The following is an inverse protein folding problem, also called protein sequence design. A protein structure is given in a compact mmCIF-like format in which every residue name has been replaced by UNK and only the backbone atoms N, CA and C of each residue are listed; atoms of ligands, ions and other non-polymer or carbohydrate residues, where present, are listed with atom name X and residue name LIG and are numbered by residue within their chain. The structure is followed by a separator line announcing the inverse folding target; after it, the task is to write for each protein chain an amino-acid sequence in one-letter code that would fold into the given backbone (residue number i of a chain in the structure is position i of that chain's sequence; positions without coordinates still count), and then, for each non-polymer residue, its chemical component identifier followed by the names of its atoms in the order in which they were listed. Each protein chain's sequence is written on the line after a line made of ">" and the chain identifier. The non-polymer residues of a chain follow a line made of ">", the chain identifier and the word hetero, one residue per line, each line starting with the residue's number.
data_IF_472927161048
#
_entry.id   IF_472927161048
#
_cell.length_a   1.000
_cell.length_b   1.000
_cell.length_c   1.000
_cell.angle_alpha   90.00
_cell.angle_beta   90.00
_cell.angle_gamma   90.00
#
_symmetry.space_group_name_H-M   'P 1'
#
loop_
_entity.id
_entity.type
_entity.pdbx_description
1 polymer ?
#
# COMPACT_ATOMS: atom_id res chain seq x y z
N UNK A 1 32.96 9.74 -27.19
CA UNK A 1 32.61 9.84 -28.22
C UNK A 1 31.07 9.51 -27.26
N UNK A 2 30.03 10.34 -27.44
CA UNK A 2 29.04 10.19 -27.05
C UNK A 2 27.79 9.32 -27.95
N UNK A 3 27.32 8.77 -27.25
CA UNK A 3 25.89 8.12 -28.40
C UNK A 3 24.86 7.86 -28.29
N UNK A 4 23.75 8.17 -28.30
CA UNK A 4 22.21 7.45 -28.07
C UNK A 4 22.02 6.47 -28.25
N UNK A 5 21.22 6.20 -27.44
CA UNK A 5 20.88 4.68 -27.08
C UNK A 5 19.30 4.74 -26.07
N UNK A 6 18.72 3.44 -25.39
CA UNK A 6 18.02 4.21 -24.53
C UNK A 6 18.03 4.87 -23.36
N UNK A 7 19.33 5.15 -22.94
CA UNK A 7 18.98 5.70 -21.28
C UNK A 7 19.92 7.03 -21.74
N UNK A 8 20.66 7.41 -23.13
CA UNK A 8 21.23 8.53 -23.51
C UNK A 8 20.26 9.18 -24.10
N UNK A 9 20.22 10.63 -24.26
CA UNK A 9 19.75 11.66 -25.42
C UNK A 9 20.63 12.45 -25.67
N UNK A 10 21.11 12.97 -27.36
CA UNK A 10 22.04 14.15 -26.97
C UNK A 10 21.07 14.96 -28.14
N UNK A 11 21.22 16.39 -27.77
CA UNK A 11 20.89 17.55 -28.32
C UNK A 11 21.94 18.87 -28.59
N UNK A 12 22.08 19.04 -29.94
CA UNK A 12 22.71 20.63 -30.08
C UNK A 12 22.28 21.52 -29.36
N UNK A 13 21.07 22.01 -29.29
CA UNK A 13 20.81 23.47 -28.52
C UNK A 13 19.42 22.91 -28.06
N UNK A 14 18.72 23.77 -26.71
CA UNK A 14 17.87 23.52 -26.31
C UNK A 14 16.33 23.90 -26.60
N UNK A 15 15.84 22.66 -27.12
CA UNK A 15 14.55 23.07 -27.90
C UNK A 15 13.44 22.75 -26.72
N UNK A 16 12.05 23.02 -26.79
CA UNK A 16 10.91 23.07 -26.71
C UNK A 16 10.13 21.68 -26.19
N UNK A 17 11.04 20.81 -27.45
CA UNK A 17 11.33 19.50 -27.27
C UNK A 17 11.74 18.43 -25.87
N UNK A 18 12.73 19.17 -25.40
CA UNK A 18 13.46 18.13 -24.23
C UNK A 18 11.79 18.23 -23.70
N UNK A 19 11.24 18.97 -22.72
CA UNK A 19 10.19 18.62 -22.24
C UNK A 19 9.87 16.80 -22.46
N UNK A 20 9.48 16.62 -23.70
CA UNK A 20 9.39 15.05 -24.12
C UNK A 20 10.07 14.04 -23.22
N UNK A 21 11.75 14.63 -23.87
CA UNK A 21 12.43 13.39 -23.09
C UNK A 21 12.61 13.43 -21.75
N UNK A 22 12.88 14.64 -21.34
CA UNK A 22 12.46 14.64 -19.72
C UNK A 22 11.08 13.65 -19.39
N UNK A 23 10.03 13.64 -19.79
CA UNK A 23 8.78 13.00 -19.29
C UNK A 23 9.16 11.59 -19.65
N UNK A 24 9.77 11.50 -20.68
CA UNK A 24 10.26 9.54 -21.51
C UNK A 24 11.25 9.10 -20.36
N UNK A 25 12.02 10.13 -20.55
CA UNK A 25 13.08 8.94 -19.30
C UNK A 25 12.51 9.08 -17.56
N UNK A 26 11.81 9.62 -17.46
CA UNK A 26 10.68 9.76 -15.82
C UNK A 26 9.81 8.44 -16.04
N UNK A 27 9.03 8.21 -17.34
CA UNK A 27 8.35 6.83 -17.18
C UNK A 27 8.85 5.63 -17.10
N UNK A 28 10.47 6.09 -17.72
CA UNK A 28 10.99 4.35 -17.97
C UNK A 28 11.93 4.16 -16.96
N UNK A 29 13.48 3.63 -17.47
CA UNK A 29 14.48 3.26 -16.84
C UNK A 29 15.11 4.21 -16.37
N UNK A 30 14.86 5.63 -16.53
CA UNK A 30 15.54 6.76 -16.30
C UNK A 30 17.12 6.84 -17.33
N UNK A 31 17.49 8.38 -17.01
CA UNK A 31 18.98 8.01 -18.07
C UNK A 31 19.53 9.38 -18.01
N UNK A 32 20.14 9.96 -19.12
CA UNK A 32 21.05 11.17 -19.31
C UNK A 32 20.90 11.90 -20.48
N UNK A 33 20.36 13.05 -20.27
CA UNK A 33 20.23 14.25 -21.51
C UNK A 33 21.60 15.25 -21.72
N UNK A 34 22.20 15.07 -22.77
CA UNK A 34 23.01 16.04 -23.19
C UNK A 34 22.71 16.88 -23.74
N UNK A 35 23.23 18.43 -23.81
CA UNK A 35 22.47 19.73 -24.54
C UNK A 35 23.94 20.35 -24.85
N UNK A 36 24.25 20.81 -25.81
CA UNK A 36 25.93 21.06 -26.86
C UNK A 36 26.23 20.01 -27.49
N UNK A 37 25.65 18.79 -27.51
CA UNK A 37 26.38 17.69 -28.33
C UNK A 37 25.48 17.50 -29.40
N UNK A 38 26.09 17.00 -30.49
CA UNK A 38 25.63 16.73 -31.67
C UNK A 38 24.95 15.82 -31.91
N UNK A 39 24.46 15.08 -32.57
CA UNK A 39 23.42 13.46 -33.01
C UNK A 39 24.74 12.65 -33.30
N UNK A 40 26.01 12.79 -33.57
CA UNK A 40 27.15 12.42 -33.99
C UNK A 40 28.46 12.25 -32.65
N UNK A 41 28.00 13.12 -31.44
CA UNK A 41 28.46 12.46 -30.39
C UNK A 41 29.46 13.86 -30.21
N UNK A 42 29.33 14.81 -31.13
CA UNK A 42 30.84 15.90 -31.10
C UNK A 42 30.00 16.95 -29.89
N UNK A 43 30.96 17.55 -29.28
CA UNK A 43 30.67 18.50 -28.54
C UNK A 43 30.90 19.96 -29.23
N UNK A 44 29.68 20.19 -29.53
CA UNK A 44 29.36 21.88 -30.30
C UNK A 44 29.44 22.78 -29.15
N UNK A 45 28.76 22.96 -27.77
CA UNK A 45 28.93 23.66 -26.87
C UNK A 45 27.69 24.58 -27.41
N UNK A 46 27.55 25.16 -26.54
CA UNK A 46 26.93 26.23 -26.25
C UNK A 46 27.16 27.61 -25.66
N UNK A 47 26.39 28.59 -26.33
CA UNK A 47 27.01 30.25 -25.82
C UNK A 47 26.12 30.36 -24.57
N UNK A 48 25.37 29.79 -23.73
CA UNK A 48 25.14 30.09 -22.43
C UNK A 48 25.04 29.00 -21.96
N UNK A 49 25.46 27.83 -21.34
CA UNK A 49 25.27 26.56 -20.74
C UNK A 49 24.59 26.63 -19.66
N UNK A 50 24.74 28.20 -18.36
CA UNK A 50 23.91 28.21 -17.13
C UNK A 50 22.71 28.64 -17.82
N UNK A 51 22.38 29.18 -18.25
CA UNK A 51 20.82 29.57 -18.98
C UNK A 51 20.05 28.56 -19.32
N UNK A 52 21.23 27.73 -20.46
CA UNK A 52 19.96 26.10 -20.55
C UNK A 52 20.13 25.18 -19.42
N UNK A 53 20.82 25.35 -17.99
CA UNK A 53 20.66 24.50 -17.53
C UNK A 53 20.10 25.13 -16.13
N UNK A 54 19.47 26.43 -16.47
CA UNK A 54 17.61 27.25 -15.58
C UNK A 54 16.74 26.68 -16.39
N UNK A 55 16.92 26.93 -17.83
CA UNK A 55 15.75 26.28 -18.82
C UNK A 55 15.22 25.26 -17.84
N UNK A 56 16.24 23.99 -18.02
CA UNK A 56 16.00 22.33 -17.79
C UNK A 56 15.54 22.63 -16.49
N UNK A 57 16.37 22.88 -15.48
CA UNK A 57 15.40 23.32 -14.42
C UNK A 57 14.01 23.36 -14.06
N UNK A 58 13.66 24.69 -14.72
CA UNK A 58 12.17 25.09 -14.72
C UNK A 58 11.39 24.16 -15.43
N UNK A 59 11.74 23.25 -16.23
CA UNK A 59 11.10 22.60 -16.88
C UNK A 59 10.47 21.22 -16.01
N UNK A 60 11.86 20.88 -15.22
CA UNK A 60 11.33 19.64 -14.51
C UNK A 60 10.66 20.47 -13.40
N UNK A 61 10.48 21.69 -13.00
CA UNK A 61 10.26 22.14 -11.48
C UNK A 61 8.54 22.43 -11.89
N UNK A 62 8.39 23.13 -13.45
CA UNK A 62 7.03 23.66 -13.50
C UNK A 62 6.16 23.02 -14.41
N UNK A 63 6.08 21.99 -15.25
CA UNK A 63 6.08 21.60 -16.73
C UNK A 63 5.71 20.26 -16.28
N UNK A 64 6.29 19.87 -15.47
CA UNK A 64 5.86 17.96 -15.52
C UNK A 64 5.24 17.56 -13.76
N UNK A 65 4.56 16.66 -14.33
CA UNK A 65 3.39 16.65 -13.18
C UNK A 65 3.40 14.83 -13.17
N UNK A 66 3.32 14.08 -12.42
CA UNK A 66 3.83 14.54 -10.64
C UNK A 66 5.52 14.88 -10.48
N UNK A 67 5.73 15.95 -9.56
CA UNK A 67 6.59 16.89 -9.36
C UNK A 67 7.91 15.93 -9.74
N UNK A 68 8.75 16.20 -10.14
CA UNK A 68 9.81 15.16 -10.51
C UNK A 68 11.54 16.26 -10.26
N UNK A 69 11.51 17.01 -9.53
CA UNK A 69 12.49 18.35 -9.19
C UNK A 69 13.83 16.83 -8.27
N UNK A 70 13.04 16.28 -7.36
CA UNK A 70 14.48 15.44 -6.60
C UNK A 70 14.51 14.30 -7.58
N UNK A 71 14.04 13.91 -8.98
CA UNK A 71 14.93 13.12 -9.25
C UNK A 71 15.70 13.27 -10.95
N UNK A 72 15.60 14.79 -10.77
CA UNK A 72 16.79 15.24 -11.82
C UNK A 72 17.94 15.86 -11.41
N UNK A 73 18.74 16.15 -11.92
CA UNK A 73 20.17 16.60 -11.34
C UNK A 73 20.62 17.25 -12.85
N UNK A 74 21.26 18.40 -12.95
CA UNK A 74 21.35 19.04 -13.56
C UNK A 74 22.52 20.34 -13.95
N UNK A 75 24.11 19.53 -14.60
CA UNK A 75 25.36 20.15 -14.45
C UNK A 75 25.80 20.74 -15.81
N UNK A 76 26.90 22.01 -14.97
CA UNK A 76 27.27 22.22 -16.74
C UNK A 76 28.77 21.82 -16.80
N UNK A 77 29.12 21.25 -18.06
CA UNK A 77 30.43 20.97 -17.99
C UNK A 77 31.15 21.51 -18.91
N UNK A 78 32.91 21.93 -18.65
CA UNK A 78 33.08 22.29 -19.72
C UNK A 78 34.07 21.18 -19.99
N UNK A 79 34.61 21.06 -21.40
CA UNK A 79 35.26 20.37 -22.13
C UNK A 79 36.66 20.72 -22.02
N UNK A 80 37.95 19.51 -21.33
CA UNK A 80 39.47 20.26 -20.68
C UNK A 80 39.97 20.85 -21.88
N UNK A 81 39.51 20.19 -23.06
CA UNK A 81 40.47 20.40 -24.55
C UNK A 81 39.88 21.85 -25.04
N UNK A 82 38.96 22.38 -25.18
CA UNK A 82 38.41 23.03 -26.04
C UNK A 82 37.73 24.11 -25.21
N UNK A 83 37.44 23.99 -24.04
CA UNK A 83 36.71 25.10 -23.15
C UNK A 83 34.97 25.32 -23.24
N UNK A 84 34.81 24.49 -24.48
CA UNK A 84 33.60 24.12 -24.50
C UNK A 84 32.67 23.67 -23.69
N UNK A 85 31.36 24.09 -23.38
CA UNK A 85 30.30 23.85 -22.25
C UNK A 85 29.31 23.33 -22.88
N UNK A 86 28.50 22.43 -22.07
CA UNK A 86 27.56 21.80 -22.52
C UNK A 86 26.66 21.19 -20.98
N UNK A 87 25.27 21.21 -21.02
CA UNK A 87 24.68 20.58 -19.99
C UNK A 87 24.40 19.59 -19.97
N UNK A 88 24.29 18.79 -18.32
CA UNK A 88 24.36 17.07 -18.79
C UNK A 88 23.09 16.74 -17.60
N UNK A 89 21.91 16.76 -17.59
CA UNK A 89 21.05 16.38 -16.89
C UNK A 89 21.28 15.20 -17.09
N UNK A 90 21.23 14.62 -15.71
CA UNK A 90 21.01 13.03 -15.23
C UNK A 90 19.52 12.64 -14.35
N UNK A 91 18.52 11.83 -15.00
CA UNK A 91 17.38 11.55 -14.82
C UNK A 91 16.75 10.63 -14.14
N UNK A 92 16.32 10.01 -13.07
CA UNK A 92 16.22 8.80 -12.33
C UNK A 92 14.48 8.04 -12.52
N UNK A 93 14.74 7.51 -13.14
CA UNK A 93 13.35 6.69 -13.33
C UNK A 93 12.09 7.17 -11.81
N UNK A 94 10.76 7.78 -12.62
CA UNK A 94 10.16 8.30 -11.54
C UNK A 94 9.41 7.17 -11.36
N UNK A 95 8.90 7.67 -10.03
CA UNK A 95 7.69 6.21 -9.04
C UNK A 95 6.65 6.46 -8.94
N UNK A 96 5.81 8.02 -9.14
CA UNK A 96 4.42 8.51 -9.36
C UNK A 96 4.18 7.94 -11.14
N UNK A 97 4.54 7.37 -11.84
CA UNK A 97 4.15 7.58 -13.01
C UNK A 97 2.25 7.29 -13.76
N UNK A 98 2.26 7.82 -14.21
CA UNK A 98 2.78 8.35 -15.18
C UNK A 98 3.05 10.09 -15.02
N UNK A 99 4.28 9.89 -15.84
CA UNK A 99 4.69 11.62 -15.55
C UNK A 99 3.92 12.08 -16.82
N UNK A 100 3.44 13.24 -17.02
CA UNK A 100 2.71 14.20 -17.98
C UNK A 100 3.14 15.44 -17.73
N UNK A 101 2.90 16.69 -19.02
CA UNK A 101 3.04 17.84 -18.92
C UNK A 101 1.60 18.03 -17.80
N UNK A 102 2.10 18.93 -17.13
CA UNK A 102 1.31 19.91 -15.78
C UNK A 102 -0.13 20.24 -16.26
N UNK A 103 -0.11 21.22 -17.13
CA UNK A 103 -1.49 21.68 -17.85
C UNK A 103 -2.13 20.95 -18.94
N UNK A 104 -1.51 19.55 -19.08
CA UNK A 104 -1.97 18.25 -19.90
C UNK A 104 -3.08 18.22 -18.70
N UNK A 105 -4.46 17.38 -19.79
CA UNK A 105 -4.88 15.92 -19.32
C UNK A 105 -4.07 15.04 -19.97
N UNK A 106 -4.52 13.78 -18.87
CA UNK A 106 -3.45 12.52 -19.34
C UNK A 106 -4.08 11.72 -20.33
N UNK A 107 -3.38 11.91 -21.77
CA UNK A 107 -3.74 11.78 -22.64
C UNK A 107 -2.46 11.23 -23.44
N UNK A 108 -2.91 10.48 -24.41
CA UNK A 108 -1.44 9.70 -25.63
C UNK A 108 -0.17 10.92 -25.73
N UNK A 109 -1.37 12.19 -25.91
CA UNK A 109 -0.15 13.33 -26.03
C UNK A 109 0.78 13.90 -24.85
N UNK A 110 0.13 13.80 -23.65
CA UNK A 110 1.11 14.63 -22.42
C UNK A 110 2.09 13.33 -21.88
N UNK A 111 1.83 12.34 -22.49
CA UNK A 111 2.84 11.06 -22.18
C UNK A 111 3.76 10.56 -22.84
N UNK A 112 5.11 10.65 -22.53
CA UNK A 112 6.04 9.91 -23.14
C UNK A 112 6.91 8.93 -22.70
N UNK A 113 7.01 7.92 -23.52
CA UNK A 113 8.49 6.84 -23.27
C UNK A 113 9.31 6.27 -24.03
N UNK A 114 10.25 5.68 -23.81
CA UNK A 114 11.69 5.79 -24.25
C UNK A 114 11.28 4.07 -25.21
N UNK A 115 11.40 3.98 -26.36
CA UNK A 115 11.67 3.33 -27.00
C UNK A 115 12.74 2.91 -28.20
N UNK A 116 14.17 2.13 -27.37
CA UNK A 116 15.33 2.03 -27.96
C UNK A 116 15.76 3.50 -27.78
N UNK A 117 16.42 3.92 -29.02
CA UNK A 117 16.70 5.56 -28.85
C UNK A 117 16.05 6.60 -28.89
N UNK A 118 14.32 6.56 -29.13
CA UNK A 118 13.33 7.02 -29.41
C UNK A 118 12.36 7.48 -28.89
N UNK A 119 11.78 8.80 -28.56
CA UNK A 119 10.85 9.23 -27.66
C UNK A 119 9.99 9.26 -28.33
N UNK A 120 8.37 8.43 -28.03
CA UNK A 120 7.35 8.27 -28.40
C UNK A 120 5.95 8.48 -27.79
N UNK A 121 4.78 8.83 -27.73
CA UNK A 121 3.85 8.83 -26.88
C UNK A 121 3.67 7.49 -26.26
N UNK A 122 2.87 7.53 -25.74
CA UNK A 122 2.23 6.36 -24.62
C UNK A 122 1.07 6.25 -25.18
N UNK A 123 0.83 4.71 -25.87
CA UNK A 123 -1.13 4.88 -26.26
C UNK A 123 -1.69 4.56 -24.62
N UNK A 124 -3.22 4.43 -24.52
CA UNK A 124 -3.95 4.67 -23.82
C UNK A 124 -3.89 3.10 -22.94
N UNK A 125 -3.17 2.16 -23.64
CA UNK A 125 -3.02 0.86 -22.57
C UNK A 125 -1.53 0.79 -21.77
N UNK A 126 -0.65 1.58 -22.11
CA UNK A 126 0.66 2.23 -21.72
C UNK A 126 0.34 2.84 -20.08
N UNK A 127 -0.45 3.90 -20.66
CA UNK A 127 -1.17 4.85 -19.41
C UNK A 127 -1.74 3.96 -18.46
N UNK A 128 -2.83 3.46 -18.47
CA UNK A 128 -3.30 2.26 -17.48
C UNK A 128 -2.44 1.56 -17.70
N UNK A 129 -1.60 0.83 -17.69
CA UNK A 129 -0.90 0.21 -17.17
C UNK A 129 0.00 0.52 -16.25
N UNK A 130 0.95 1.98 -16.60
CA UNK A 130 1.53 3.12 -15.98
C UNK A 130 0.38 3.44 -14.86
N UNK A 131 -0.47 3.55 -14.75
CA UNK A 131 -1.64 4.19 -13.27
C UNK A 131 -2.07 2.60 -12.73
N UNK A 132 -1.91 1.65 -12.77
CA UNK A 132 -1.98 0.31 -12.64
C UNK A 132 -0.76 -0.16 -11.50
N UNK A 133 0.36 0.40 -12.04
CA UNK A 133 1.86 0.45 -11.77
C UNK A 133 2.25 0.96 -10.86
N UNK A 134 2.14 2.38 -10.82
CA UNK A 134 2.04 3.92 -10.07
C UNK A 134 1.07 3.23 -8.61
N UNK A 135 0.44 2.50 -8.56
CA UNK A 135 -1.02 2.15 -7.34
C UNK A 135 0.60 1.28 -6.75
N UNK A 136 1.45 1.65 -6.14
CA UNK A 136 2.32 0.99 -5.74
C UNK A 136 1.58 0.97 -4.16
N UNK A 137 1.33 -0.11 -3.63
CA UNK A 137 0.01 0.00 -2.38
C UNK A 137 1.17 0.67 -1.45
N UNK A 138 1.14 1.21 -0.37
CA UNK A 138 2.11 2.19 0.68
C UNK A 138 2.87 0.98 1.33
N UNK A 139 2.04 -0.12 1.57
CA UNK A 139 3.17 -0.83 1.69
C UNK A 139 4.62 -1.40 1.19
N UNK A 140 4.50 -1.26 -0.18
CA UNK A 140 5.74 -1.41 -0.90
C UNK A 140 6.68 -0.26 -1.48
N UNK A 141 6.51 0.66 -0.72
CA UNK A 141 7.02 2.07 -0.57
C UNK A 141 8.44 1.84 0.63
N UNK A 142 9.68 2.68 0.37
CA UNK A 142 10.81 2.85 0.88
C UNK A 142 10.36 3.07 2.41
N UNK A 143 10.72 2.41 3.55
CA UNK A 143 10.06 2.86 4.72
C UNK A 143 11.75 4.17 5.04
N UNK A 144 10.50 5.43 5.75
CA UNK A 144 11.68 6.72 6.13
C UNK A 144 12.70 5.88 7.43
N UNK A 145 12.25 4.43 8.24
CA UNK A 145 13.13 4.19 9.28
C UNK A 145 13.97 2.30 8.76
N UNK A 146 15.20 2.79 8.61
CA UNK A 146 15.90 1.32 8.31
C UNK A 146 16.57 0.81 9.50
N UNK A 147 16.79 1.36 10.62
CA UNK A 147 16.81 0.54 11.92
C UNK A 147 15.64 -0.66 12.19
N UNK A 148 15.77 -1.44 11.54
CA UNK A 148 13.89 -2.19 11.77
C UNK A 148 14.70 -3.89 12.92
N UNK A 149 13.89 -4.32 13.87
CA UNK A 149 14.45 -5.84 14.31
C UNK A 149 12.66 -6.12 14.40
N UNK A 150 12.73 -7.90 14.37
CA UNK A 150 11.89 -8.25 13.99
C UNK A 150 11.53 -9.54 14.78
N UNK A 151 11.93 -9.48 16.30
CA UNK A 151 11.73 -10.65 17.38
C UNK A 151 10.61 -11.30 17.22
N UNK A 152 9.68 -10.51 17.26
CA UNK A 152 8.17 -11.03 17.24
C UNK A 152 7.98 -11.76 15.50
N UNK A 153 8.30 -11.32 14.56
CA UNK A 153 8.33 -11.85 13.58
C UNK A 153 8.96 -12.95 13.17
N UNK A 154 10.30 -13.09 14.10
CA UNK A 154 11.14 -14.16 13.63
C UNK A 154 10.45 -15.29 14.23
N UNK A 155 9.79 -15.03 15.75
CA UNK A 155 9.23 -16.11 16.51
C UNK A 155 7.78 -17.40 15.70
N UNK A 156 7.20 -16.08 15.04
CA UNK A 156 6.08 -16.42 14.67
C UNK A 156 6.14 -17.44 12.91
N UNK A 157 7.30 -17.17 12.39
CA UNK A 157 7.89 -17.65 11.15
C UNK A 157 8.35 -19.07 11.70
N UNK A 158 8.91 -19.02 12.56
CA UNK A 158 10.01 -20.25 12.91
C UNK A 158 9.17 -21.39 13.50
N UNK A 159 8.09 -20.82 14.53
CA UNK A 159 6.30 -21.77 15.15
C UNK A 159 6.06 -22.19 13.53
N UNK A 160 5.76 -21.26 12.69
CA UNK A 160 5.14 -21.66 11.75
C UNK A 160 6.08 -23.02 10.44
N UNK A 161 7.20 -22.81 11.05
CA UNK A 161 8.25 -23.78 10.03
C UNK A 161 9.11 -23.06 9.04
N UNK A 162 8.84 -21.86 8.74
CA UNK A 162 9.18 -21.12 7.69
C UNK A 162 10.69 -20.22 8.05
N UNK A 163 11.42 -20.12 7.23
CA UNK A 163 12.71 -19.50 7.45
C UNK A 163 12.66 -18.03 7.48
N UNK A 164 13.12 -17.14 8.38
CA UNK A 164 13.11 -15.93 8.09
C UNK A 164 14.06 -14.95 8.12
N UNK A 165 15.09 -15.64 7.22
CA UNK A 165 16.55 -14.65 6.72
C UNK A 165 16.35 -13.72 6.04
N UNK A 166 17.53 -13.32 5.65
CA UNK A 166 18.01 -11.53 4.73
C UNK A 166 16.64 -12.17 3.55
N UNK A 167 17.38 -13.45 2.73
CA UNK A 167 16.76 -13.76 1.33
C UNK A 167 15.39 -13.69 1.39
N UNK A 168 14.71 -14.14 2.58
CA UNK A 168 13.11 -14.52 2.57
C UNK A 168 12.87 -12.97 2.83
N UNK A 169 13.26 -11.63 3.67
CA UNK A 169 12.53 -10.67 3.96
C UNK A 169 13.00 -9.91 2.55
N UNK A 170 13.63 -10.28 1.34
CA UNK A 170 13.63 -9.82 0.43
C UNK A 170 12.65 -10.87 -0.18
N UNK A 171 12.54 -11.88 -0.26
CA UNK A 171 11.34 -12.89 -1.47
C UNK A 171 10.06 -12.26 -0.72
N UNK A 172 9.86 -12.08 0.12
CA UNK A 172 8.02 -11.44 1.15
C UNK A 172 8.22 -9.88 1.38
N UNK A 173 9.14 -9.51 0.21
CA UNK A 173 8.88 -7.74 0.04
C UNK A 173 9.12 -6.85 1.23
N UNK A 174 10.15 -7.25 2.35
CA UNK A 174 9.93 -6.73 3.62
C UNK A 174 11.14 -5.54 3.59
N UNK A 175 12.37 -6.23 2.27
CA UNK A 175 13.38 -5.55 2.08
C UNK A 175 12.98 -5.24 0.44
N UNK A 176 13.45 -4.26 -0.46
CA UNK A 176 14.16 -4.10 -1.54
C UNK A 176 15.20 -5.32 -2.43
N UNK A 177 15.28 -5.33 -3.11
CA UNK A 177 16.58 -5.69 -4.16
C UNK A 177 18.09 -5.25 -3.43
N UNK A 178 18.29 -3.88 -3.14
CA UNK A 178 19.12 -2.99 -2.66
C UNK A 178 19.47 -3.25 -1.43
N UNK A 179 18.47 -3.99 -0.28
CA UNK A 179 18.76 -3.97 0.66
C UNK A 179 17.43 -3.07 1.38
N UNK A 180 17.57 -2.08 1.25
CA UNK A 180 16.18 -1.20 2.07
C UNK A 180 15.27 -1.92 2.43
N UNK A 181 14.90 -1.60 3.65
CA UNK A 181 13.21 -1.98 4.37
C UNK A 181 12.39 -1.24 3.62
N UNK A 182 11.25 -1.72 2.89
CA UNK A 182 9.86 -1.14 2.68
C UNK A 182 8.69 -1.19 4.02
N UNK A 183 8.04 -0.12 3.40
CA UNK A 183 6.68 -0.06 5.10
C UNK A 183 6.35 -1.30 5.18
N UNK A 184 6.52 -2.28 4.33
CA UNK A 184 5.98 -3.67 5.00
C UNK A 184 7.09 -3.98 5.67
N UNK A 185 8.02 -4.28 5.77
CA UNK A 185 9.36 -4.39 6.69
C UNK A 185 8.68 -3.80 7.96
N UNK A 186 8.71 -2.40 8.13
CA UNK A 186 8.15 -1.71 9.05
C UNK A 186 7.08 -2.23 9.68
N UNK A 187 5.89 -2.37 9.29
CA UNK A 187 4.72 -3.50 10.04
C UNK A 187 5.16 -4.68 10.45
N UNK A 188 5.73 -5.62 9.84
CA UNK A 188 6.30 -6.58 10.48
C UNK A 188 7.05 -6.51 11.91
N UNK A 189 7.97 -5.80 11.60
CA UNK A 189 9.08 -4.73 12.51
C UNK A 189 7.87 -4.52 13.78
N UNK A 190 9.37 -5.02 15.28
CA UNK A 190 9.33 -4.60 16.43
C UNK A 190 8.54 -3.07 16.46
N UNK A 191 9.17 -2.10 15.65
CA UNK A 191 9.29 -0.65 15.82
C UNK A 191 8.10 0.16 14.61
N UNK A 192 6.66 -1.04 14.16
CA UNK A 192 5.42 -0.53 13.36
C UNK A 192 4.69 0.74 14.22
N UNK A 193 4.52 1.79 13.91
CA UNK A 193 4.54 3.37 14.38
C UNK A 193 2.85 2.64 14.53
N UNK A 194 1.81 1.81 13.89
CA UNK A 194 0.72 1.95 13.61
C UNK A 194 0.28 1.01 15.06
N UNK A 195 -1.19 0.63 16.01
CA UNK A 195 -1.76 0.09 16.57
C UNK A 195 -2.71 -0.08 16.75
N UNK A 196 -3.74 -0.88 16.84
CA UNK A 196 -4.74 -1.26 17.21
C UNK A 196 -5.10 -0.73 18.93
N UNK A 197 -6.26 0.08 19.14
CA UNK A 197 -6.59 0.63 20.21
C UNK A 197 -7.77 -0.46 20.49
N UNK A 198 -8.02 -0.96 21.54
CA UNK A 198 -9.00 -1.60 22.22
C UNK A 198 -9.81 -0.96 23.15
N UNK A 199 -10.52 -1.81 23.39
CA UNK A 199 -11.62 -1.13 24.58
C UNK A 199 -12.84 -2.69 24.94
N UNK A 200 -13.14 -2.52 26.54
CA UNK A 200 -14.00 -3.30 26.94
C UNK A 200 -14.88 -2.48 27.57
N UNK A 201 -16.00 -2.64 27.28
CA UNK A 201 -17.18 -1.52 28.17
C UNK A 201 -18.31 -2.44 28.52
N UNK A 202 -18.72 -1.78 29.79
CA UNK A 202 -20.08 -2.88 30.53
C UNK A 202 -21.66 -2.48 29.75
N UNK A 203 -21.22 -1.38 29.58
CA UNK A 203 -23.04 -0.83 28.49
C UNK A 203 -22.57 -1.22 27.37
N UNK A 204 -23.55 -0.63 26.70
CA UNK A 204 -23.97 -0.68 24.88
C UNK A 204 -23.45 0.83 24.76
N UNK A 205 -23.89 1.88 25.30
CA UNK A 205 -23.44 3.34 24.85
C UNK A 205 -22.10 3.37 24.92
N UNK A 206 -21.15 3.01 24.99
CA UNK A 206 -19.54 2.64 25.23
C UNK A 206 -19.17 4.06 26.33
N UNK A 207 -19.70 4.14 27.35
CA UNK A 207 -19.49 5.62 28.69
C UNK A 207 -19.18 4.34 29.98
N UNK A 208 -18.89 3.23 30.24
CA UNK A 208 -18.34 2.80 31.46
C UNK A 208 -17.17 1.16 30.95
N UNK A 209 -16.34 2.00 31.41
CA UNK A 209 -14.64 1.15 30.77
C UNK A 209 -14.85 0.36 31.61
N UNK A 210 -14.52 -1.03 30.84
CA UNK A 210 -13.82 -2.12 32.09
C UNK A 210 -12.41 -2.04 32.07
N UNK A 211 -11.98 -1.83 30.81
CA UNK A 211 -10.44 -1.85 30.71
C UNK A 211 -10.09 -1.25 29.04
N UNK A 212 -9.23 -0.80 29.04
CA UNK A 212 -8.15 0.01 27.74
C UNK A 212 -6.81 -0.56 27.49
N UNK A 213 -6.91 -0.86 26.36
CA UNK A 213 -5.34 -1.29 25.82
C UNK A 213 -4.95 -0.66 24.66
N UNK A 214 -3.72 -0.34 24.31
CA UNK A 214 -3.11 0.05 23.01
C UNK A 214 -1.90 -0.95 22.56
N UNK A 215 -2.42 -2.20 21.43
CA UNK A 215 -1.56 -3.24 21.20
C UNK A 215 -0.51 -2.99 20.25
N UNK A 216 0.71 -2.51 20.18
CA UNK A 216 1.62 -1.82 19.59
C UNK A 216 2.82 -3.35 19.22
N UNK A 217 3.60 -2.72 17.84
CA UNK A 217 4.62 -3.48 17.82
C UNK A 217 4.14 -4.45 16.48
N UNK A 218 4.78 -5.15 15.91
CA UNK A 218 4.03 -5.81 14.75
C UNK A 218 3.35 -6.20 14.81
N UNK A 219 2.81 -5.69 13.47
CA UNK A 219 0.89 -6.14 13.38
C UNK A 219 1.12 -7.90 13.61
N UNK A 220 1.91 -8.87 13.79
CA UNK A 220 1.62 -10.08 14.11
C UNK A 220 1.16 -9.75 15.01
N UNK A 221 1.57 -9.29 16.17
CA UNK A 221 1.45 -8.80 17.57
C UNK A 221 -0.11 -8.71 17.88
N UNK A 222 -0.27 -7.05 17.02
CA UNK A 222 -0.98 -6.60 17.51
C UNK A 222 -2.38 -7.40 16.86
N UNK A 223 -2.43 -8.33 16.25
CA UNK A 223 -3.39 -9.49 16.00
C UNK A 223 -4.07 -10.74 16.79
N UNK A 224 -2.79 -10.81 17.08
CA UNK A 224 -2.36 -12.18 18.48
C UNK A 224 -3.37 -11.59 19.78
N UNK A 225 -2.53 -10.42 19.91
CA UNK A 225 -3.12 -9.94 21.33
C UNK A 225 -4.97 -8.98 20.94
N UNK A 226 -5.19 -8.37 19.89
CA UNK A 226 -6.27 -8.31 20.06
C UNK A 226 -7.13 -9.21 19.89
N UNK A 227 -6.87 -10.87 19.51
CA UNK A 227 -7.76 -12.00 19.60
C UNK A 227 -7.56 -12.36 20.33
N UNK A 228 -6.86 -12.51 21.55
CA UNK A 228 -6.58 -12.57 22.69
C UNK A 228 -7.20 -12.29 23.95
N UNK A 229 -7.63 -10.88 23.56
CA UNK A 229 -8.32 -9.47 24.58
C UNK A 229 -10.01 -9.65 23.99
N UNK A 230 -10.32 -10.15 22.86
CA UNK A 230 -11.44 -10.55 22.67
C UNK A 230 -11.87 -11.74 23.30
N UNK A 231 -11.22 -12.87 23.24
CA UNK A 231 -11.64 -14.10 23.78
C UNK A 231 -11.63 -14.15 25.88
N UNK A 232 -10.63 -13.23 26.42
CA UNK A 232 -10.71 -12.45 27.81
C UNK A 232 -11.85 -11.74 27.98
N UNK A 233 -12.86 -11.18 26.69
CA UNK A 233 -14.02 -10.50 27.17
C UNK A 233 -15.20 -10.76 27.05
N UNK A 234 -15.22 -11.89 26.41
CA UNK A 234 -16.54 -12.77 26.08
C UNK A 234 -16.69 -13.79 26.80
N UNK A 235 -18.15 -13.58 26.95
CA UNK A 235 -18.69 -14.67 27.71
C UNK A 235 -18.45 -16.08 26.64
N UNK A 236 -18.14 -16.79 28.03
CA UNK A 236 -18.25 -18.66 27.80
C UNK A 236 -19.16 -18.98 28.05
N UNK A 237 -19.86 -19.49 27.54
CA UNK A 237 -21.14 -20.63 27.48
C UNK A 237 -21.22 -21.88 27.60
N UNK A 238 -21.60 -22.56 28.36
CA UNK A 238 -21.36 -24.37 28.68
C UNK A 238 -22.80 -24.53 27.95
N UNK A 239 -22.55 -25.29 27.21
CA UNK A 239 -24.00 -26.65 26.41
C UNK A 239 -23.22 -28.11 26.36
N UNK A 240 -24.67 -28.58 26.53
CA UNK A 240 -24.38 -29.72 26.69
C UNK A 240 -25.26 -30.48 25.30
N UNK A 241 -24.32 -31.63 24.91
CA UNK A 241 -24.95 -32.18 23.69
C UNK A 241 -25.24 -33.58 24.18
N UNK A 242 -26.08 -34.13 24.63
CA UNK A 242 -26.06 -35.30 25.84
C UNK A 242 -25.25 -35.18 26.55
N UNK A 243 -24.06 -36.34 26.87
CA UNK A 243 -23.06 -36.48 27.97
C UNK A 243 -22.03 -35.37 27.48
N UNK A 244 -21.91 -34.67 26.45
CA UNK A 244 -21.07 -34.42 25.92
C UNK A 244 -20.85 -32.63 26.40
N UNK A 245 -20.27 -32.07 27.38
CA UNK A 245 -19.82 -30.58 27.48
C UNK A 245 -19.36 -30.25 26.00
N UNK A 246 -20.13 -28.89 25.87
CA UNK A 246 -19.24 -28.16 24.49
C UNK A 246 -19.33 -26.45 25.17
N UNK A 247 -17.84 -26.12 25.05
CA UNK A 247 -17.77 -24.84 25.15
C UNK A 247 -18.30 -24.10 24.16
N UNK A 248 -19.34 -22.78 24.43
CA UNK A 248 -19.88 -21.72 23.25
C UNK A 248 -19.52 -20.54 23.80
N UNK A 249 -18.93 -20.04 23.11
CA UNK A 249 -19.24 -18.45 22.78
C UNK A 249 -20.16 -18.15 22.71
N UNK A 250 -20.35 -16.38 23.36
CA UNK A 250 -21.70 -15.75 22.74
C UNK A 250 -21.38 -14.43 21.18
N UNK A 251 -20.13 -14.75 21.20
CA UNK A 251 -19.57 -14.69 20.01
C UNK A 251 -18.97 -15.59 19.01
N UNK A 252 -19.68 -16.02 17.52
CA UNK A 252 -18.70 -16.69 16.86
C UNK A 252 -16.81 -16.28 16.80
N UNK A 253 -16.32 -17.40 17.26
CA UNK A 253 -14.49 -16.91 17.26
C UNK A 253 -14.06 -16.54 15.92
N UNK A 254 -14.82 -17.53 14.66
CA UNK A 254 -14.31 -17.33 13.65
C UNK A 254 -14.82 -15.89 12.96
N UNK A 255 -15.86 -15.56 13.48
CA UNK A 255 -16.66 -13.92 12.96
C UNK A 255 -15.51 -12.90 13.65
N UNK A 256 -14.79 -12.80 14.51
CA UNK A 256 -14.39 -11.96 15.71
C UNK A 256 -12.67 -12.24 14.78
N UNK A 257 -12.10 -13.37 14.45
CA UNK A 257 -10.96 -13.70 13.91
C UNK A 257 -10.80 -13.17 12.30
N UNK A 258 -11.69 -13.24 11.31
CA UNK A 258 -11.64 -12.69 10.08
C UNK A 258 -12.19 -11.23 10.52
N UNK A 259 -12.92 -10.60 11.21
CA UNK A 259 -12.97 -8.95 11.25
C UNK A 259 -11.45 -8.70 11.83
N UNK A 260 -10.55 -9.03 12.44
CA UNK A 260 -9.21 -9.02 12.79
C UNK A 260 -8.56 -8.80 11.53
N UNK A 261 -8.45 -9.76 10.77
CA UNK A 261 -7.12 -9.87 9.50
C UNK A 261 -7.63 -8.76 8.58
N UNK A 262 -9.21 -8.76 8.19
CA UNK A 262 -9.51 -7.71 7.06
C UNK A 262 -9.20 -6.66 7.79
N UNK A 263 -9.28 -6.45 9.40
CA UNK A 263 -9.45 -5.17 9.60
C UNK A 263 -7.39 -4.51 9.56
N UNK A 264 -6.37 -5.27 9.66
CA UNK A 264 -5.33 -5.69 9.44
C UNK A 264 -5.03 -5.12 7.56
N UNK A 265 -5.32 -6.11 7.09
CA UNK A 265 -5.15 -6.51 5.28
C UNK A 265 -5.47 -5.24 4.74
N UNK A 266 -6.92 -4.72 4.98
CA UNK A 266 -7.63 -3.31 4.33
C UNK A 266 -7.17 -2.35 4.86
N UNK A 267 -6.69 -2.09 6.23
CA UNK A 267 -6.17 -0.45 6.24
C UNK A 267 -5.05 0.04 5.38
N UNK A 268 -5.84 1.26 5.75
CA UNK A 268 -5.12 2.31 5.03
C UNK A 268 -3.95 2.50 6.09
N UNK A 269 -2.29 2.29 5.72
CA UNK A 269 -1.32 2.23 6.51
C UNK A 269 -0.91 3.54 6.30
N UNK A 270 -1.05 4.61 5.12
CA UNK A 270 -0.86 5.85 4.95
C UNK A 270 -1.25 7.03 6.15
N UNK A 271 -2.49 6.13 6.78
CA UNK A 271 -3.27 7.07 7.80
C UNK A 271 -2.69 6.32 9.02
N UNK A 272 -2.18 7.92 10.12
CA UNK A 272 -2.01 7.33 11.70
C UNK A 272 -2.90 7.16 12.26
N UNK A 273 -3.89 7.09 11.99
CA UNK A 273 -5.17 6.61 12.79
C UNK A 273 -5.30 5.46 13.32
N UNK A 274 -5.47 4.80 14.97
CA UNK A 274 -5.44 3.62 14.74
C UNK A 274 -6.29 2.97 14.62
N UNK A 275 -6.19 1.70 14.22
CA UNK A 275 -7.74 0.31 14.53
C UNK A 275 -8.04 0.98 15.34
N UNK A 276 -9.40 0.89 15.49
CA UNK A 276 -10.55 0.86 16.87
C UNK A 276 -10.97 -0.70 16.99
N UNK A 277 -11.30 -1.57 18.20
CA UNK A 277 -11.32 -2.80 18.07
C UNK A 277 -12.66 -2.37 19.98
N UNK A 278 -13.72 -2.48 20.05
CA UNK A 278 -14.60 -2.68 21.04
C UNK A 278 -15.60 -3.38 21.21
N UNK A 279 -15.42 -4.13 22.08
CA UNK A 279 -16.21 -4.93 23.04
C UNK A 279 -17.18 -4.14 23.72
N UNK A 280 -18.41 -4.14 23.52
CA UNK A 280 -19.77 -3.37 23.85
C UNK A 280 -20.43 -4.73 24.75
N UNK A 281 -21.50 -4.44 25.35
CA UNK A 281 -22.30 -5.69 26.11
C UNK A 281 -23.04 -6.90 25.76
N UNK A 282 -23.20 -6.02 24.41
CA UNK A 282 -24.09 -6.26 23.16
C UNK A 282 -23.64 -6.95 22.15
N UNK A 283 -22.52 -5.84 21.51
CA UNK A 283 -21.45 -5.90 20.06
C UNK A 283 -20.66 -6.08 20.31
N UNK A 284 -19.87 -6.25 19.30
CA UNK A 284 -18.50 -5.61 18.85
C UNK A 284 -18.26 -5.27 18.00
N UNK A 285 -17.62 -4.37 18.06
CA UNK A 285 -16.95 -2.76 16.75
C UNK A 285 -15.77 -3.09 16.62
N UNK A 286 -15.33 -2.96 15.07
CA UNK A 286 -14.15 -3.15 14.69
C UNK A 286 -14.55 -2.07 13.26
N UNK A 287 -12.93 -0.82 14.16
CA UNK A 287 -13.44 -0.36 12.63
C UNK A 287 -11.72 0.08 12.51
N UNK A 288 -11.70 0.12 11.20
CA UNK A 288 -10.28 0.03 10.17
C UNK A 288 -10.25 1.54 8.94
N UNK A 289 -9.17 1.99 9.32
CA UNK A 289 -9.28 3.78 8.25
C UNK A 289 -9.05 2.96 7.08
N UNK A 290 -9.59 3.38 5.89
CA UNK A 290 -9.68 3.47 4.05
C UNK A 290 -10.72 3.07 4.08
N UNK A 291 -11.67 3.53 3.34
CA UNK A 291 -13.23 3.07 2.35
C UNK A 291 -12.63 2.02 1.76
N UNK A 292 -13.58 1.38 0.71
CA UNK A 292 -13.44 0.29 -0.33
C UNK A 292 -12.62 0.87 -1.44
N UNK A 293 -11.71 0.32 -1.87
CA UNK A 293 -11.55 -0.05 -2.99
C UNK A 293 -12.11 0.34 -4.21
N UNK A 294 -11.83 1.38 -5.47
CA UNK A 294 -13.01 2.12 -6.47
C UNK A 294 -13.35 0.90 -7.15
N UNK A 295 -12.43 -0.45 -7.18
CA UNK A 295 -13.11 -1.31 -7.95
C UNK A 295 -14.09 -2.29 -7.41
N UNK A 296 -14.05 -2.29 -6.00
CA UNK A 296 -14.96 -2.69 -5.22
C UNK A 296 -16.66 -1.56 -4.46
N UNK A 297 -17.75 -2.38 -4.83
CA UNK A 297 -18.91 -2.14 -4.93
C UNK A 297 -19.29 -3.14 -2.82
N UNK A 298 -20.31 -2.45 -2.56
CA UNK A 298 -20.83 -2.75 -1.45
C UNK A 298 -21.33 -4.02 -1.99
N UNK A 299 -22.56 -4.73 -2.71
CA UNK A 299 -22.81 -5.45 -3.36
C UNK A 299 -21.93 -6.61 -3.62
N UNK A 300 -20.92 -6.45 -4.45
CA UNK A 300 -19.76 -7.55 -4.54
C UNK A 300 -18.95 -8.05 -2.94
N UNK A 301 -19.23 -7.24 -2.10
CA UNK A 301 -18.30 -7.67 -0.17
C UNK A 301 -19.37 -8.82 -0.08
N UNK A 302 -20.64 -9.04 -0.46
CA UNK A 302 -21.18 -9.99 0.50
C UNK A 302 -21.01 -11.31 -0.81
N UNK A 303 -20.54 -11.23 -2.16
CA UNK A 303 -20.02 -12.16 -2.91
C UNK A 303 -18.82 -12.92 -2.95
N UNK A 304 -17.97 -12.37 -2.09
CA UNK A 304 -17.01 -12.74 -1.89
C UNK A 304 -15.72 -12.18 -2.55
N UNK A 305 -15.99 -11.12 -3.52
CA UNK A 305 -14.99 -10.49 -4.25
C UNK A 305 -14.11 -9.34 -3.49
N UNK A 306 -12.99 -9.62 -3.72
CA UNK A 306 -12.24 -8.95 -2.95
C UNK A 306 -11.25 -7.97 -3.28
N UNK A 307 -11.26 -6.73 -3.18
CA UNK A 307 -9.15 -6.22 -4.09
C UNK A 307 -8.38 -5.89 -2.54
N UNK A 308 -7.45 -6.35 -2.48
CA UNK A 308 -6.61 -6.20 -0.98
C UNK A 308 -5.88 -4.74 -1.25
N UNK A 309 -5.95 -4.09 -0.41
CA UNK A 309 -4.85 -2.59 -0.32
C UNK A 309 -3.65 -2.86 0.00
N UNK A 310 -3.66 -3.78 1.05
CA UNK A 310 -1.63 -4.46 1.20
C UNK A 310 -1.66 -5.91 0.69
N UNK A 311 -1.70 -6.19 -0.68
CA UNK A 311 -1.42 -7.38 -1.16
C UNK A 311 -0.07 -7.95 -0.40
N UNK A 312 1.21 -7.17 -0.22
CA UNK A 312 2.03 -8.33 -0.12
C UNK A 312 2.15 -8.45 1.48
N UNK A 313 1.48 -8.04 2.72
CA UNK A 313 1.01 -8.01 3.79
C UNK A 313 -0.27 -9.29 3.89
N UNK A 314 -0.89 -9.36 2.51
CA UNK A 314 -2.02 -10.44 2.57
C UNK A 314 -1.48 -11.63 2.34
N UNK A 315 -0.04 -11.72 1.37
CA UNK A 315 0.58 -12.57 1.07
C UNK A 315 1.68 -13.42 2.48
N UNK A 316 1.88 -12.46 3.05
CA UNK A 316 2.61 -12.81 4.06
C UNK A 316 1.66 -13.77 5.04
N UNK A 317 0.41 -13.21 5.34
CA UNK A 317 -0.71 -14.12 6.51
C UNK A 317 -0.76 -15.08 5.25
N UNK A 318 -1.18 -15.60 4.24
CA UNK A 318 -1.24 -16.72 3.61
C UNK A 318 -0.41 -17.66 3.79
N UNK A 319 0.91 -17.09 3.54
CA UNK A 319 2.68 -17.88 3.77
C UNK A 319 2.12 -18.46 5.36
N UNK A 320 1.56 -17.06 6.51
CA UNK A 320 1.66 -18.20 7.78
C UNK A 320 0.61 -19.05 8.43
N UNK A 321 -0.36 -19.18 6.90
CA UNK A 321 -1.11 -20.01 7.13
C UNK A 321 -2.55 -19.44 8.12
N UNK A 322 -2.53 -18.16 8.63
CA UNK A 322 -3.17 -17.50 8.90
C UNK A 322 -4.23 -16.74 7.73
N UNK A 323 -4.44 -16.62 6.80
CA UNK A 323 -5.43 -16.49 5.69
C UNK A 323 -5.80 -17.07 4.32
N UNK A 324 -6.90 -17.27 3.91
CA UNK A 324 -7.05 -18.15 2.60
C UNK A 324 -7.06 -17.14 1.18
N UNK A 325 -6.59 -17.33 0.09
CA UNK A 325 -6.68 -16.52 -0.80
C UNK A 325 -7.62 -16.37 -1.41
N UNK A 326 -9.29 -16.76 -1.27
CA UNK A 326 -10.09 -16.68 -1.94
C UNK A 326 -11.17 -15.50 -1.55
N UNK A 327 -11.12 -14.51 -0.74
CA UNK A 327 -12.06 -13.32 -0.45
C UNK A 327 -13.32 -14.14 0.38
N UNK A 328 -12.74 -15.38 1.17
CA UNK A 328 -14.39 -15.73 1.55
C UNK A 328 -14.33 -15.04 3.36
N UNK A 329 -13.42 -13.95 3.88
CA UNK A 329 -13.66 -13.26 5.19
C UNK A 329 -14.85 -13.00 5.48
N UNK A 330 -15.54 -12.54 4.50
CA UNK A 330 -16.96 -11.54 4.92
C UNK A 330 -17.88 -12.74 4.93
N UNK A 331 -17.71 -13.20 3.84
CA UNK A 331 -18.57 -14.70 3.89
C UNK A 331 -18.73 -15.59 5.07
N UNK A 332 -17.56 -15.89 5.28
CA UNK A 332 -17.38 -16.37 6.46
C UNK A 332 -18.42 -16.45 7.87
N UNK A 333 -17.95 -14.53 8.08
CA UNK A 333 -18.48 -13.56 9.24
C UNK A 333 -20.03 -14.26 8.93
N UNK A 334 -20.66 -13.97 7.69
CA UNK A 334 -22.22 -13.68 7.49
C UNK A 334 -23.02 -15.06 7.91
N UNK A 335 -22.46 -16.06 7.32
CA UNK A 335 -22.78 -17.69 7.22
C UNK A 335 -22.53 -18.18 8.87
N UNK A 336 -21.96 -17.54 9.73
CA UNK A 336 -21.91 -17.34 11.09
C UNK A 336 -22.97 -17.29 11.82
N UNK A 337 -23.58 -16.26 11.62
CA UNK A 337 -24.96 -15.45 11.80
C UNK A 337 -26.04 -16.29 11.11
N UNK A 338 -25.79 -17.13 10.43
CA UNK A 338 -27.16 -17.52 9.14
C UNK A 338 -28.52 -17.86 9.99
N UNK A 339 -28.18 -18.47 11.17
CA UNK A 339 -29.52 -18.68 12.45
C UNK A 339 -29.46 -17.53 13.11
N UNK A 340 -29.08 -16.72 13.94
CA UNK A 340 -28.92 -16.14 14.77
C UNK A 340 -30.18 -15.03 13.99
N UNK A 341 -30.91 -14.40 14.97
CA UNK A 341 -31.96 -13.58 14.87
C UNK A 341 -31.33 -12.04 14.68
N UNK A 342 -29.85 -11.28 14.74
CA UNK A 342 -29.26 -10.28 14.09
C UNK A 342 -28.37 -10.68 13.63
N UNK A 343 -28.07 -9.80 12.00
CA UNK A 343 -27.10 -10.01 11.71
C UNK A 343 -25.55 -9.33 11.85
N UNK A 344 -24.40 -9.47 11.39
CA UNK A 344 -23.47 -8.41 11.35
C UNK A 344 -23.62 -7.65 10.68
N UNK A 345 -23.05 -6.31 10.70
CA UNK A 345 -23.63 -4.82 10.29
C UNK A 345 -22.39 -4.41 9.59
N UNK A 346 -22.00 -4.37 8.09
CA UNK A 346 -20.76 -3.73 7.87
C UNK A 346 -21.23 -2.32 7.45
N UNK A 347 -20.45 -1.02 7.85
CA UNK A 347 -20.74 0.53 7.16
C UNK A 347 -19.57 1.07 6.35
N UNK A 348 -19.78 1.35 5.33
CA UNK A 348 -18.55 1.11 4.84
C UNK A 348 -18.92 3.28 4.28
N UNK A 349 -17.71 3.42 4.53
CA UNK A 349 -17.59 5.20 4.31
C UNK A 349 -16.47 5.68 3.36
N UNK A 350 -16.27 6.80 3.13
CA UNK A 350 -15.22 7.36 2.45
C UNK A 350 -13.71 6.46 2.37
N UNK A 351 -13.83 7.23 4.10
CA UNK A 351 -12.68 7.05 4.58
C UNK A 351 -12.20 6.10 6.06
N UNK A 352 -13.25 5.03 5.86
CA UNK A 352 -13.23 4.14 7.38
C UNK A 352 -14.18 2.91 6.74
N UNK A 353 -14.04 1.59 7.35
CA UNK A 353 -14.73 0.63 7.52
C UNK A 353 -15.07 -0.08 8.64
N UNK A 354 -16.09 -0.29 8.52
CA UNK A 354 -16.94 -0.57 9.89
C UNK A 354 -17.17 -1.87 10.04
N UNK A 355 -17.04 -2.98 11.00
CA UNK A 355 -17.77 -4.17 10.96
C UNK A 355 -17.95 -4.04 12.48
N UNK A 356 -19.71 -4.81 13.08
CA UNK A 356 -20.21 -4.38 13.57
C UNK A 356 -20.94 -6.04 13.81
N UNK A 357 -20.41 -7.11 14.77
CA UNK A 357 -20.63 -8.35 15.22
C UNK A 357 -21.75 -8.28 16.43
N UNK A 358 -23.13 -8.68 16.28
CA UNK A 358 -23.93 -8.69 17.43
C UNK A 358 -23.30 -9.84 17.95
N UNK A 359 -23.98 -9.85 19.67
CA UNK A 359 -23.94 -11.28 20.21
C UNK A 359 -24.87 -11.88 20.04
N UNK A 360 -24.60 -13.02 20.26
CA UNK A 360 -25.68 -14.36 20.13
C UNK A 360 -26.66 -13.79 21.30
N UNK A 361 -27.73 -14.18 20.62
CA UNK A 361 -28.75 -14.49 21.75
C UNK A 361 -29.67 -16.08 21.48
N UNK A 362 -30.34 -16.68 22.25
CA UNK A 362 -30.66 -17.71 22.71
C UNK A 362 -31.89 -17.98 21.64
N UNK A 363 -32.40 -17.07 21.73
CA UNK A 363 -33.68 -16.93 21.31
C UNK A 363 -34.08 -17.31 19.28
N UNK A 364 -34.70 -18.11 19.01
CA UNK A 364 -34.85 -18.87 17.49
C UNK A 364 -35.97 -17.79 16.39
N UNK A 365 -35.41 -16.52 16.56
CA UNK A 365 -36.51 -15.30 15.98
C UNK A 365 -35.76 -15.67 14.35
N UNK A 366 -36.36 -15.61 13.50
CA UNK A 366 -36.19 -16.13 12.16
C UNK A 366 -35.12 -14.74 11.73
N UNK A 367 -34.06 -15.47 10.90
CA UNK A 367 -33.15 -14.80 10.43
C UNK A 367 -33.58 -13.51 9.62
N UNK A 368 -32.23 -12.28 10.14
CA UNK A 368 -32.88 -10.94 8.69
C UNK A 368 -31.84 -11.13 7.83
N UNK A 369 -31.51 -10.55 6.91
CA UNK A 369 -30.41 -10.61 6.04
C UNK A 369 -29.41 -9.62 6.19
N UNK A 370 -28.30 -9.77 6.27
CA UNK A 370 -27.18 -9.09 6.86
C UNK A 370 -27.12 -7.69 6.16
N UNK A 371 -26.91 -6.20 6.62
CA UNK A 371 -26.61 -5.22 6.57
C UNK A 371 -25.34 -4.59 5.72
N UNK A 372 -25.33 -4.26 4.78
CA UNK A 372 -24.35 -3.31 4.31
C UNK A 372 -24.65 -1.81 4.38
N UNK A 373 -24.03 -0.83 5.05
CA UNK A 373 -24.65 0.84 5.44
C UNK A 373 -23.34 1.37 4.94
#
# INVERSE_FOLDING_TARGET
>A
MFIEDSQTELKEIYTEDIKKELIAFLNTQGGVLYVGISDKGEITGLEDADKVRIAIDNVICTDIHPIAHALAHTEVIAEPLTGKQYVKCTISEGIEKPYHYKHSRLTPESVFIRVGSSCVSADDSIIEQMLRESRKSYESLISVQQDLSFAYADDIFSKAGIAFGEAQKVSLKLKTNTGLYTNLGLFLSDQCPHFIKAAAFRDSDGFDFIVKNDFVGSVLMQLESAYSFAISHINQKTKYEGLRRIDAYDYPLVAIREALLNAIMHRDYSSSSPTQFKIFSDRIELVSFGGLLQELSKDSLAEGISACRNPNLAAVLVRLGLVESFGTGIPKIIACYKQASEQPVFTVKPNLFKITIPKLTDDNDSPKTAVFK
#
